data_IF_635934493653
#
_entry.id   IF_635934493653
#
_cell.length_a   1.000
_cell.length_b   1.000
_cell.length_c   1.000
_cell.angle_alpha   90.00
_cell.angle_beta   90.00
_cell.angle_gamma   90.00
#
_symmetry.space_group_name_H-M   'P 1'
#
loop_
_entity.id
_entity.type
_entity.pdbx_description
1 polymer ?
#
# COMPACT_ATOMS: atom_id res chain seq x y z
N UNK A 1 32.43 -7.77 39.83
CA UNK A 1 31.64 -8.27 38.60
C UNK A 1 31.49 -6.70 37.76
N UNK A 2 32.39 -6.41 37.19
CA UNK A 2 31.92 -4.52 36.47
C UNK A 2 30.91 -5.01 35.58
N UNK A 3 29.55 -4.24 35.72
CA UNK A 3 28.85 -4.44 34.95
C UNK A 3 29.22 -3.29 33.69
N UNK A 4 29.39 -3.64 32.72
CA UNK A 4 29.89 -2.80 31.89
C UNK A 4 28.85 -1.97 31.21
N UNK A 5 28.71 -0.70 31.60
CA UNK A 5 27.41 0.05 30.72
C UNK A 5 27.24 0.01 29.49
N UNK A 6 26.56 -0.60 28.51
CA UNK A 6 26.08 -0.30 27.43
C UNK A 6 26.95 0.89 26.59
N UNK A 7 27.59 0.69 25.46
CA UNK A 7 27.92 1.66 24.67
C UNK A 7 26.97 2.26 24.09
N UNK A 8 26.08 3.50 24.27
CA UNK A 8 25.47 3.89 23.82
C UNK A 8 25.91 4.71 22.60
N UNK A 9 24.67 4.82 20.96
CA UNK A 9 24.72 5.05 19.91
C UNK A 9 26.14 4.35 19.22
N UNK A 10 26.62 3.11 19.74
CA UNK A 10 27.40 2.21 19.28
C UNK A 10 29.31 2.89 19.55
N UNK A 11 29.20 4.29 19.96
CA UNK A 11 29.95 4.89 20.26
C UNK A 11 30.19 6.60 19.29
N UNK A 12 29.24 6.05 18.01
CA UNK A 12 29.71 6.51 17.04
C UNK A 12 28.82 7.64 16.90
N UNK A 13 27.68 8.15 18.04
CA UNK A 13 27.13 9.46 18.12
C UNK A 13 26.78 10.13 19.78
N UNK A 14 26.01 10.77 19.39
CA UNK A 14 25.38 11.51 21.14
C UNK A 14 24.12 11.00 20.98
N UNK A 15 23.41 10.73 22.08
CA UNK A 15 22.33 10.50 22.22
C UNK A 15 21.92 11.68 23.15
N UNK A 16 20.62 11.82 22.42
CA UNK A 16 19.59 13.15 22.74
C UNK A 16 18.49 12.87 22.88
N UNK A 17 17.20 13.29 23.45
CA UNK A 17 15.60 12.90 23.60
C UNK A 17 15.17 11.98 23.13
N UNK A 18 16.29 11.02 23.56
CA UNK A 18 15.30 9.53 22.88
C UNK A 18 16.03 8.93 22.05
N UNK A 19 17.13 9.34 21.21
CA UNK A 19 17.49 8.99 19.91
C UNK A 19 18.75 9.09 19.25
N UNK A 20 19.68 8.51 18.46
CA UNK A 20 21.00 8.85 18.69
C UNK A 20 21.65 9.46 17.29
N UNK A 21 22.05 10.73 17.64
CA UNK A 21 22.54 11.72 16.95
C UNK A 21 23.90 11.32 16.30
N UNK A 22 24.15 10.56 15.11
CA UNK A 22 25.40 10.38 14.70
C UNK A 22 26.26 11.01 14.00
N UNK A 23 27.70 10.96 14.50
CA UNK A 23 28.83 11.30 14.35
C UNK A 23 29.00 11.05 12.63
N UNK A 24 29.68 11.61 11.56
CA UNK A 24 29.73 12.33 10.35
C UNK A 24 30.38 10.78 10.00
N UNK A 25 29.60 9.86 8.56
CA UNK A 25 30.03 8.48 8.44
C UNK A 25 29.45 7.67 8.54
N UNK A 26 28.10 7.81 9.96
CA UNK A 26 27.71 6.71 10.79
C UNK A 26 25.68 7.21 10.04
N UNK A 27 25.53 6.07 10.12
CA UNK A 27 23.52 6.42 9.91
C UNK A 27 22.49 4.89 11.13
N UNK A 28 21.38 4.91 11.42
CA UNK A 28 21.06 3.83 11.53
C UNK A 28 20.35 4.34 13.18
N UNK A 29 19.46 3.29 13.79
CA UNK A 29 18.85 3.94 15.28
C UNK A 29 19.90 4.07 16.19
N UNK A 30 21.49 3.50 15.89
CA UNK A 30 22.16 2.93 16.74
C UNK A 30 23.60 3.57 16.13
N UNK A 31 23.88 3.84 15.19
CA UNK A 31 24.46 4.87 14.58
C UNK A 31 25.98 3.80 14.67
N UNK A 32 25.37 2.72 14.37
CA UNK A 32 25.80 1.49 14.11
C UNK A 32 25.95 1.25 12.44
N UNK A 33 25.59 1.15 11.84
CA UNK A 33 26.02 1.40 10.26
C UNK A 33 26.88 2.33 9.38
N UNK A 34 28.03 1.83 9.30
CA UNK A 34 28.50 2.79 8.17
C UNK A 34 27.55 3.51 7.00
N UNK A 35 27.69 4.93 6.60
CA UNK A 35 27.10 5.62 5.88
C UNK A 35 27.21 5.31 4.32
N UNK A 36 28.14 4.11 3.77
CA UNK A 36 28.29 3.58 2.68
C UNK A 36 27.99 1.87 2.79
N UNK A 37 27.66 1.93 3.16
CA UNK A 37 26.77 0.16 4.00
C UNK A 37 25.03 0.45 4.42
N UNK A 38 24.32 -0.73 3.91
CA UNK A 38 22.67 -0.20 3.44
C UNK A 38 22.47 -0.94 4.94
N UNK A 39 21.31 -0.39 5.69
CA UNK A 39 20.73 -0.35 6.63
C UNK A 39 20.01 -1.92 6.78
N UNK A 40 19.77 -2.18 5.86
CA UNK A 40 19.37 -3.33 5.15
C UNK A 40 20.51 -4.21 4.11
N UNK A 41 21.37 -5.37 4.23
CA UNK A 41 22.14 -5.52 3.45
C UNK A 41 21.71 -6.21 2.12
N UNK A 42 20.40 -6.39 2.05
CA UNK A 42 19.49 -7.45 1.36
C UNK A 42 18.71 -6.22 0.34
N UNK A 43 18.49 -5.29 1.25
CA UNK A 43 17.55 -4.21 0.58
C UNK A 43 15.96 -4.95 0.18
N UNK A 44 15.61 -5.50 1.02
CA UNK A 44 14.29 -5.86 1.07
C UNK A 44 14.28 -7.29 0.47
N UNK A 45 15.34 -7.97 0.08
CA UNK A 45 15.48 -9.13 -0.93
C UNK A 45 15.46 -8.74 -2.17
N UNK A 46 14.80 -7.49 -2.49
CA UNK A 46 14.28 -7.11 -4.05
C UNK A 46 15.77 -5.97 -4.28
N UNK A 47 16.68 -6.35 -4.49
CA UNK A 47 17.87 -5.03 -4.46
C UNK A 47 19.14 -5.55 -4.21
N UNK A 48 20.30 -4.61 -4.67
CA UNK A 48 21.49 -4.59 -4.25
C UNK A 48 21.89 -3.22 -3.34
N UNK A 49 22.81 -3.26 -2.52
CA UNK A 49 23.38 -2.05 -1.98
C UNK A 49 24.40 -1.88 -2.53
N UNK A 50 24.94 -0.41 -2.55
CA UNK A 50 25.88 0.42 -3.49
C UNK A 50 25.92 1.13 -2.77
N UNK A 51 27.03 1.54 -2.61
CA UNK A 51 27.59 2.75 -2.00
C UNK A 51 26.14 3.48 -0.57
N UNK A 52 25.90 2.43 -0.25
CA UNK A 52 25.20 2.85 1.26
C UNK A 52 23.60 3.03 0.51
N UNK A 53 23.40 3.26 -0.57
CA UNK A 53 21.91 3.17 -1.05
C UNK A 53 21.30 1.66 -1.65
N UNK A 54 20.26 1.45 -1.77
CA UNK A 54 19.62 0.60 -2.05
C UNK A 54 19.27 0.77 -3.29
N UNK A 55 20.05 -0.39 -4.86
CA UNK A 55 19.60 -0.82 -5.80
C UNK A 55 18.60 -1.33 -6.09
N UNK A 56 17.13 -0.96 -6.56
CA UNK A 56 16.24 -1.99 -6.30
C UNK A 56 15.97 -2.70 -7.73
N UNK A 57 15.49 -4.25 -7.60
CA UNK A 57 15.42 -4.43 -9.13
C UNK A 57 13.99 -4.04 -9.76
N UNK A 58 14.12 -4.33 -10.85
CA UNK A 58 12.93 -4.14 -11.19
C UNK A 58 11.41 -4.64 -10.92
N UNK A 59 10.51 -4.28 -10.72
CA UNK A 59 9.49 -3.92 -10.06
C UNK A 59 9.35 -3.72 -8.56
N UNK A 60 10.26 -2.90 -8.04
CA UNK A 60 10.31 -2.62 -6.55
C UNK A 60 10.76 -1.29 -6.53
N UNK A 61 10.81 -0.91 -5.74
CA UNK A 61 11.00 0.66 -5.67
C UNK A 61 10.76 1.18 -3.65
N UNK A 62 10.96 2.09 -3.03
CA UNK A 62 11.04 2.64 -1.94
C UNK A 62 12.78 2.87 -1.65
N UNK A 63 12.72 2.81 -0.39
CA UNK A 63 14.61 3.22 0.41
C UNK A 63 15.05 2.20 0.45
N UNK A 64 14.54 0.79 0.94
CA UNK A 64 14.93 -0.78 1.34
C UNK A 64 14.10 -1.60 0.20
N UNK A 65 13.94 -1.28 -1.21
CA UNK A 65 12.90 -1.73 -1.88
C UNK A 65 12.16 -2.83 -1.74
N UNK A 66 11.25 -2.32 -0.29
CA UNK A 66 10.34 -3.01 0.44
C UNK A 66 9.15 -3.12 -0.68
N UNK A 67 8.81 -2.06 -1.49
CA UNK A 67 7.76 -1.79 -2.13
C UNK A 67 7.39 -2.19 -3.55
N UNK A 68 6.61 -2.99 -3.96
CA UNK A 68 6.21 -3.28 -5.29
C UNK A 68 5.43 -2.57 -5.93
N UNK A 69 6.60 -2.16 -7.70
CA UNK A 69 5.93 -1.34 -8.41
C UNK A 69 4.21 -2.04 -9.13
N UNK A 70 3.26 -1.41 -8.89
CA UNK A 70 2.41 -2.25 -9.52
C UNK A 70 1.61 -0.87 -11.06
N UNK A 71 1.22 -2.11 -12.00
CA UNK A 71 1.25 -1.59 -13.08
C UNK A 71 0.14 -0.09 -13.34
N UNK A 72 -0.54 0.26 -12.18
CA UNK A 72 -1.35 1.19 -12.10
C UNK A 72 -1.46 1.06 -10.26
N UNK A 73 -1.45 2.92 -9.95
CA UNK A 73 -1.70 3.04 -8.51
C UNK A 73 -3.24 2.27 -8.16
N UNK A 74 -2.71 1.31 -6.69
CA UNK A 74 -3.91 0.32 -6.73
C UNK A 74 -4.98 1.35 -5.42
N UNK A 75 -4.49 2.69 -5.00
CA UNK A 75 -5.24 3.55 -4.29
C UNK A 75 -5.71 3.15 -3.04
N UNK A 76 -6.62 3.36 -1.93
CA UNK A 76 -6.70 3.40 -0.63
C UNK A 76 -7.31 2.09 -0.61
N UNK A 77 -8.21 1.28 -1.58
CA UNK A 77 -9.25 -0.03 -2.01
C UNK A 77 -8.19 -1.16 -2.25
N UNK A 78 -6.86 -1.04 -2.55
CA UNK A 78 -6.47 -1.91 -3.19
C UNK A 78 -4.79 -2.14 -2.66
N UNK A 79 -4.46 -3.70 -2.87
CA UNK A 79 -2.66 -4.06 -2.51
C UNK A 79 -2.24 -4.54 -3.68
N UNK A 80 -1.18 -4.04 -3.66
CA UNK A 80 -0.34 -4.45 -4.82
C UNK A 80 -0.08 -5.75 -4.82
N UNK A 81 0.08 -6.87 -5.70
CA UNK A 81 0.19 -8.07 -5.48
C UNK A 81 0.71 -8.92 -6.86
N UNK A 82 2.11 -8.87 -6.99
CA UNK A 82 2.85 -9.59 -8.28
C UNK A 82 2.14 -8.14 -9.49
N UNK A 83 2.60 -7.15 -9.47
CA UNK A 83 2.33 -5.71 -10.20
C UNK A 83 1.50 -5.52 -10.61
N UNK A 84 -0.26 -6.06 -9.89
CA UNK A 84 -1.72 -5.97 -10.29
C UNK A 84 -2.00 -6.11 -8.59
N UNK A 85 -2.82 -4.49 -9.06
CA UNK A 85 -3.58 -4.96 -7.64
C UNK A 85 -4.87 -5.76 -7.46
N UNK A 86 -4.88 -6.21 -6.21
CA UNK A 86 -6.06 -7.29 -5.62
C UNK A 86 -7.00 -5.95 -5.03
N UNK A 87 -8.43 -6.01 -5.35
CA UNK A 87 -9.00 -5.10 -4.61
C UNK A 87 -9.66 -5.73 -3.37
N UNK A 88 -10.17 -4.58 -2.28
CA UNK A 88 -10.80 -5.16 -1.61
C UNK A 88 -12.22 -5.54 -1.49
N UNK A 89 -12.97 -6.23 -0.79
CA UNK A 89 -14.37 -5.88 -0.93
C UNK A 89 -15.29 -4.84 -1.12
N UNK A 90 -16.11 -5.09 -2.46
CA UNK A 90 -17.03 -3.51 -3.20
C UNK A 90 -16.48 -3.11 -3.93
N UNK A 91 -15.00 -3.13 -4.00
CA UNK A 91 -14.23 -2.72 -5.16
C UNK A 91 -13.65 -3.31 -5.86
N UNK A 92 -13.60 -2.03 -7.94
CA UNK A 92 -13.31 -2.99 -8.54
C UNK A 92 -12.33 -2.07 -9.41
N UNK A 93 -11.90 -2.48 -10.97
CA UNK A 93 -11.18 -1.50 -11.71
C UNK A 93 -9.73 -2.21 -11.58
N UNK A 94 -8.96 -2.02 -12.71
CA UNK A 94 -7.53 -1.89 -12.82
C UNK A 94 -7.06 -1.56 -11.12
N UNK A 95 -7.31 -0.16 -11.07
CA UNK A 95 -6.93 0.50 -10.16
C UNK A 95 -7.76 0.48 -8.32
N UNK A 96 -8.38 -0.52 -8.58
CA UNK A 96 -9.24 -0.59 -7.12
C UNK A 96 -10.40 0.62 -7.29
N UNK A 97 -10.36 1.60 -8.00
CA UNK A 97 -11.01 2.96 -8.16
C UNK A 97 -12.81 2.75 -7.91
N UNK A 98 -13.45 1.61 -8.76
CA UNK A 98 -14.76 1.28 -9.11
C UNK A 98 -15.44 0.67 -8.10
N UNK A 99 -16.62 1.27 -7.56
CA UNK A 99 -17.20 0.61 -6.51
C UNK A 99 -18.43 -0.85 -7.16
N UNK A 100 -18.36 -1.99 -6.76
CA UNK A 100 -19.31 -2.77 -7.33
C UNK A 100 -20.26 -2.70 -6.88
N UNK A 101 -20.95 -2.87 -7.91
CA UNK A 101 -22.70 -2.78 -8.16
C UNK A 101 -23.66 -4.26 -8.13
N UNK A 102 -24.12 -4.40 -7.90
CA UNK A 102 -25.46 -5.65 -7.77
C UNK A 102 -25.36 -5.96 -8.84
N UNK A 103 -25.13 -7.55 -9.41
CA UNK A 103 -25.20 -8.08 -10.97
C UNK A 103 -26.13 -7.67 -11.51
N UNK A 104 -27.67 -7.57 -11.10
CA UNK A 104 -28.73 -7.60 -12.02
C UNK A 104 -29.38 -6.13 -11.52
N UNK A 105 -28.08 -5.12 -11.20
CA UNK A 105 -27.97 -3.70 -11.84
C UNK A 105 -28.44 -3.45 -13.35
N UNK A 106 -27.61 -4.22 -13.86
CA UNK A 106 -27.43 -4.22 -15.16
C UNK A 106 -28.81 -4.60 -16.62
N UNK A 107 -29.51 -5.60 -15.51
CA UNK A 107 -31.28 -5.49 -16.29
C UNK A 107 -31.86 -4.54 -16.61
N UNK A 108 -31.87 -3.43 -15.84
CA UNK A 108 -33.10 -2.53 -15.73
C UNK A 108 -31.90 -1.02 -15.54
N UNK A 109 -31.20 -1.08 -15.33
CA UNK A 109 -30.37 0.25 -14.85
C UNK A 109 -28.81 0.37 -14.66
N UNK A 110 -28.02 1.49 -14.76
CA UNK A 110 -26.35 2.07 -14.42
C UNK A 110 -26.12 1.87 -13.52
N UNK A 111 -25.19 1.11 -13.32
CA UNK A 111 -24.26 1.46 -11.90
C UNK A 111 -23.37 2.62 -11.91
N UNK A 112 -23.37 3.47 -10.72
CA UNK A 112 -22.79 4.54 -10.30
C UNK A 112 -22.65 4.59 -9.05
N UNK A 113 -21.37 4.51 -9.07
CA UNK A 113 -20.44 4.78 -7.34
C UNK A 113 -21.37 3.61 -6.55
N UNK A 114 -21.21 2.35 -7.06
CA UNK A 114 -21.63 1.11 -6.25
C UNK A 114 -23.93 1.18 -6.57
N UNK A 115 -24.12 2.09 -6.94
CA UNK A 115 -25.88 2.34 -6.48
C UNK A 115 -26.27 1.89 -8.28
N UNK A 116 -27.04 1.51 -7.99
CA UNK A 116 -27.95 1.37 -9.50
C UNK A 116 -28.92 2.39 -9.39
N UNK A 117 -28.70 3.49 -10.82
CA UNK A 117 -29.48 4.46 -10.72
C UNK A 117 -30.70 3.55 -12.02
N UNK A 118 -31.91 3.16 -11.59
CA UNK A 118 -32.60 2.46 -12.41
C UNK A 118 -33.43 3.32 -13.89
N UNK A 119 -33.22 2.35 -14.42
CA UNK A 119 -34.50 3.07 -15.74
C UNK A 119 -35.87 3.01 -15.56
N UNK A 120 -36.39 3.94 -16.58
CA UNK A 120 -37.76 4.30 -16.63
C UNK A 120 -38.86 2.74 -16.14
N UNK A 121 -39.83 2.91 -15.32
CA UNK A 121 -40.58 1.70 -14.91
C UNK A 121 -40.05 0.60 -13.72
N UNK A 122 -38.73 1.23 -13.72
CA UNK A 122 -37.78 -0.08 -12.87
C UNK A 122 -37.46 0.54 -11.65
N UNK A 123 -38.11 0.73 -10.21
CA UNK A 123 -37.06 0.43 -8.80
C UNK A 123 -36.83 -0.39 -7.86
N UNK A 124 -36.42 -0.21 -6.88
CA UNK A 124 -35.93 -0.65 -5.41
C UNK A 124 -33.83 -1.05 -5.95
N UNK A 125 -33.33 -0.89 -5.12
CA UNK A 125 -31.77 -1.45 -4.69
C UNK A 125 -31.10 -1.74 -5.96
N UNK A 126 -31.50 -2.55 -6.31
CA UNK A 126 -30.97 -3.28 -7.67
C UNK A 126 -31.74 -2.95 -8.90
N UNK A 127 -32.69 -2.47 -8.87
CA UNK A 127 -33.83 -1.66 -10.27
C UNK A 127 -34.46 -3.36 -10.50
N UNK A 128 -35.22 -4.34 -9.90
CA UNK A 128 -35.32 -5.53 -10.02
C UNK A 128 -36.85 -5.81 -10.06
N UNK A 129 -37.32 -4.60 -9.57
CA UNK A 129 -39.20 -4.00 -9.03
C UNK A 129 -39.58 -3.83 -10.08
N UNK A 130 -40.82 -4.24 -10.76
CA UNK A 130 -41.57 -3.20 -11.96
C UNK A 130 -42.09 -2.53 -11.14
N UNK A 131 -42.69 -0.93 -12.12
CA UNK A 131 -42.98 -0.26 -10.96
C UNK A 131 -44.68 -0.70 -11.23
N UNK A 132 -44.90 -1.06 -12.57
CA UNK A 132 -46.63 -1.40 -12.79
C UNK A 132 -46.66 -2.87 -12.09
N UNK A 133 -46.17 -3.35 -11.51
CA UNK A 133 -46.85 -4.29 -11.02
C UNK A 133 -46.56 -4.43 -9.64
N UNK A 134 -45.88 -3.36 -9.40
CA UNK A 134 -45.85 -2.47 -7.60
C UNK A 134 -47.04 -1.82 -7.55
N UNK A 135 -47.74 -1.39 -8.30
CA UNK A 135 -48.70 -0.33 -8.17
C UNK A 135 -50.10 -1.04 -7.99
N UNK A 136 -50.18 -2.52 -8.24
CA UNK A 136 -51.33 -3.35 -8.38
C UNK A 136 -51.96 -3.81 -6.69
N UNK A 137 -51.29 -4.00 -5.99
CA UNK A 137 -51.09 -4.80 -4.83
C UNK A 137 -51.88 -3.59 -3.64
#
# INVERSE_FOLDING_TARGET
MATACPVLCSGNGQYSKGTCQCYSGWKGAECDVPLNQCIDPSCGGHGSCVDGNCVCSAGFKGKHCEEEVCSVDCGTHGVCIGGACRCEEGWTGAACDQRVCHPRCIEHGTCKDGKCECREGWNGEHCTIDKALSLDS
#
